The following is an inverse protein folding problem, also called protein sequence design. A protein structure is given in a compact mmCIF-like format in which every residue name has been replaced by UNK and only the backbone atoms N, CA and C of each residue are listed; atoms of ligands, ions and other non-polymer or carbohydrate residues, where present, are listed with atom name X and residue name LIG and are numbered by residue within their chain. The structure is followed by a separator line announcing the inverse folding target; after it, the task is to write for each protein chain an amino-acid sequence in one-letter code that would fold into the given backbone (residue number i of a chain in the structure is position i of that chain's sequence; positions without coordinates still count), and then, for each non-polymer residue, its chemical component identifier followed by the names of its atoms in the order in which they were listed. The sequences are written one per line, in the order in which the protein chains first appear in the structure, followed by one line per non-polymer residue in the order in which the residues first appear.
data_IF_099210721819
#
_entry.id   IF_099210721819
#
_cell.length_a   1.000
_cell.length_b   1.000
_cell.length_c   1.000
_cell.angle_alpha   90.00
_cell.angle_beta   90.00
_cell.angle_gamma   90.00
#
_symmetry.space_group_name_H-M   'P 1'
#
loop_
_entity.id
_entity.type
_entity.pdbx_description
1 polymer ?
#
# COMPACT_ATOMS: atom_id res chain seq x y z
N UNK A 1 8.81 -7.15 -51.97
CA UNK A 1 10.15 -6.38 -51.03
C UNK A 1 9.78 -6.88 -49.88
N UNK A 2 11.15 -7.25 -49.51
CA UNK A 2 11.54 -7.51 -48.27
C UNK A 2 11.41 -6.49 -46.91
N UNK A 3 11.49 -6.87 -45.70
CA UNK A 3 11.19 -5.73 -44.62
C UNK A 3 12.44 -5.40 -44.41
N UNK A 4 12.91 -4.12 -43.86
CA UNK A 4 13.88 -3.55 -43.37
C UNK A 4 14.37 -4.26 -42.01
N UNK A 5 15.26 -4.57 -41.52
CA UNK A 5 15.21 -5.49 -40.86
C UNK A 5 15.99 -4.03 -39.38
N UNK A 6 16.81 -3.29 -40.18
CA UNK A 6 17.63 -2.12 -40.03
C UNK A 6 16.61 -0.98 -38.87
N UNK A 7 15.70 -1.23 -39.14
CA UNK A 7 14.44 0.06 -38.82
C UNK A 7 13.79 -1.00 -37.65
N UNK A 8 14.14 -2.46 -37.50
CA UNK A 8 13.06 -2.71 -36.52
C UNK A 8 14.21 -3.06 -35.31
N UNK A 9 15.35 -3.17 -35.45
CA UNK A 9 16.61 -3.33 -34.04
C UNK A 9 15.85 -1.99 -32.94
N UNK A 10 15.47 -0.66 -33.11
CA UNK A 10 15.46 0.24 -32.47
C UNK A 10 13.80 -0.49 -31.54
N UNK A 11 13.20 -1.22 -32.02
CA UNK A 11 11.74 -1.51 -31.70
C UNK A 11 12.20 -3.09 -30.53
N UNK A 12 13.11 -3.93 -31.34
CA UNK A 12 13.43 -4.77 -30.76
C UNK A 12 13.84 -4.73 -29.43
N UNK A 13 15.14 -3.80 -29.15
CA UNK A 13 15.41 -3.45 -27.85
C UNK A 13 14.17 -2.86 -27.10
N UNK A 14 13.91 -2.00 -27.44
CA UNK A 14 12.14 -1.49 -26.68
C UNK A 14 11.88 -2.49 -25.84
N UNK A 15 11.16 -3.28 -27.09
CA UNK A 15 10.36 -4.47 -26.50
C UNK A 15 11.49 -5.48 -25.55
N UNK A 16 12.36 -5.84 -25.48
CA UNK A 16 13.77 -5.88 -25.23
C UNK A 16 13.61 -6.05 -23.48
N UNK A 17 13.99 -4.34 -22.95
CA UNK A 17 14.16 -3.93 -22.03
C UNK A 17 12.73 -3.80 -21.20
N UNK A 18 11.51 -3.38 -21.93
CA UNK A 18 10.01 -3.68 -21.26
C UNK A 18 9.76 -4.71 -21.00
N UNK A 19 10.02 -5.77 -21.71
CA UNK A 19 10.12 -7.27 -20.80
C UNK A 19 10.86 -7.90 -19.98
N UNK A 20 11.87 -7.44 -19.70
CA UNK A 20 12.92 -7.71 -18.65
C UNK A 20 12.47 -6.82 -17.38
N UNK A 21 12.05 -5.57 -17.63
CA UNK A 21 11.50 -4.85 -16.34
C UNK A 21 10.58 -5.34 -15.84
N UNK A 22 8.95 -5.59 -17.03
CA UNK A 22 8.26 -6.22 -16.74
C UNK A 22 8.30 -7.19 -15.83
N UNK A 23 9.16 -8.42 -16.39
CA UNK A 23 8.97 -9.87 -15.63
C UNK A 23 10.20 -9.76 -14.57
N UNK A 24 10.95 -8.60 -14.67
CA UNK A 24 11.84 -8.33 -13.20
C UNK A 24 10.71 -7.74 -11.99
N UNK A 25 9.77 -6.91 -12.52
CA UNK A 25 8.95 -6.54 -11.53
C UNK A 25 8.06 -7.29 -11.14
N UNK A 26 7.67 -8.40 -11.84
CA UNK A 26 6.69 -9.64 -11.77
C UNK A 26 7.06 -10.29 -10.81
N UNK A 27 8.38 -10.74 -10.71
CA UNK A 27 9.28 -11.90 -10.30
C UNK A 27 9.33 -10.92 -8.73
N UNK A 28 9.80 -9.86 -8.72
CA UNK A 28 10.40 -9.46 -7.10
C UNK A 28 9.03 -9.11 -6.45
N UNK A 29 7.58 -8.98 -7.26
CA UNK A 29 6.59 -8.95 -6.34
C UNK A 29 5.54 -10.34 -6.31
N UNK A 30 5.94 -11.42 -6.80
CA UNK A 30 5.54 -12.70 -6.42
C UNK A 30 6.04 -13.24 -5.25
N UNK A 31 7.72 -13.02 -5.04
CA UNK A 31 8.70 -13.07 -4.06
C UNK A 31 8.27 -12.50 -2.81
N UNK A 32 8.06 -11.23 -2.97
CA UNK A 32 7.57 -10.54 -1.68
C UNK A 32 6.12 -10.85 -1.06
N UNK A 33 5.31 -11.90 -2.28
CA UNK A 33 3.87 -12.11 -1.90
C UNK A 33 4.05 -13.44 -1.16
N UNK A 34 4.96 -14.21 -0.84
CA UNK A 34 5.13 -15.60 -0.90
C UNK A 34 4.79 -16.21 -1.47
N UNK A 35 5.02 -16.07 -3.20
CA UNK A 35 4.71 -16.76 -4.16
C UNK A 35 3.16 -16.09 -4.42
N UNK A 36 2.00 -15.66 -3.89
CA UNK A 36 1.04 -15.67 -4.00
C UNK A 36 0.42 -14.50 -5.07
N UNK A 37 -0.41 -14.18 -6.05
CA UNK A 37 -0.09 -12.93 -6.47
C UNK A 37 -0.47 -11.51 -5.92
N UNK A 38 0.07 -10.45 -6.50
CA UNK A 38 -0.90 -9.39 -5.88
C UNK A 38 -2.24 -8.73 -5.70
N UNK A 39 -2.38 -8.37 -4.72
CA UNK A 39 -4.20 -8.19 -4.74
C UNK A 39 -3.70 -6.54 -5.24
N UNK A 40 -5.00 -6.42 -5.81
CA UNK A 40 -5.16 -4.81 -6.45
C UNK A 40 -6.65 -3.69 -6.25
N UNK A 41 -6.20 -3.18 -5.94
CA UNK A 41 -8.23 -2.12 -5.45
C UNK A 41 -8.55 -2.65 -4.29
N UNK A 42 -8.01 -2.59 -3.12
CA UNK A 42 -7.81 -2.95 -1.78
C UNK A 42 -9.13 -2.35 -1.08
N UNK A 43 -10.22 -2.27 -0.54
CA UNK A 43 -10.78 -1.70 0.30
C UNK A 43 -10.65 -1.23 1.70
N UNK A 44 -11.75 -0.29 2.27
CA UNK A 44 -11.44 -0.39 3.65
C UNK A 44 -11.77 -1.54 4.25
N UNK A 45 -12.59 -2.67 4.10
CA UNK A 45 -12.75 -4.40 4.78
C UNK A 45 -11.58 -4.74 4.50
N UNK A 46 -11.11 -4.67 3.30
CA UNK A 46 -9.54 -5.95 3.49
C UNK A 46 -8.27 -5.24 4.05
N UNK A 47 -8.16 -3.82 3.90
CA UNK A 47 -7.14 -3.28 4.85
C UNK A 47 -7.29 -3.45 6.32
N UNK A 48 -8.18 -2.65 7.05
CA UNK A 48 -8.77 -2.66 7.93
C UNK A 48 -9.54 -3.25 8.72
N UNK A 49 -10.86 -3.43 8.57
CA UNK A 49 -11.35 -3.72 9.24
C UNK A 49 -11.62 -5.22 9.36
N UNK A 50 -11.74 -5.70 9.05
CA UNK A 50 -10.92 -7.53 9.90
C UNK A 50 -10.16 -8.58 8.90
N UNK A 51 -9.50 -8.05 7.79
CA UNK A 51 -9.16 -9.41 6.92
C UNK A 51 -7.42 -9.22 7.41
N UNK A 52 -7.12 -8.46 6.18
CA UNK A 52 -5.17 -8.48 6.53
C UNK A 52 -4.65 -7.87 7.57
N UNK A 53 -4.91 -7.45 8.36
CA UNK A 53 -4.31 -7.07 9.79
C UNK A 53 -4.69 -8.35 10.49
N UNK A 54 -5.66 -8.60 10.67
CA UNK A 54 -6.21 -9.80 11.11
C UNK A 54 -5.52 -11.43 10.51
N UNK A 55 -5.24 -11.64 9.65
CA UNK A 55 -4.61 -12.72 8.97
C UNK A 55 -2.99 -12.80 9.50
N UNK A 56 -2.38 -11.33 9.22
CA UNK A 56 -1.12 -11.11 10.02
C UNK A 56 -0.83 -11.60 11.29
N UNK A 57 -1.69 -11.21 11.90
CA UNK A 57 -1.86 -11.26 13.42
C UNK A 57 -2.11 -12.80 13.26
N UNK A 58 -2.43 -13.69 13.12
CA UNK A 58 -2.73 -15.06 13.12
C UNK A 58 -2.37 -15.79 12.30
N UNK A 59 -0.99 -15.52 11.48
CA UNK A 59 0.21 -16.34 10.74
C UNK A 59 1.59 -15.68 10.50
N UNK A 60 1.16 -14.61 11.54
CA UNK A 60 2.62 -13.90 11.76
C UNK A 60 3.09 -13.30 10.27
N UNK A 61 2.49 -13.61 9.25
CA UNK A 61 3.29 -13.12 7.42
C UNK A 61 2.20 -12.37 6.96
N UNK A 62 2.42 -11.72 6.51
CA UNK A 62 1.45 -10.28 5.10
C UNK A 62 0.85 -11.04 4.34
N UNK A 63 0.73 -12.45 4.15
CA UNK A 63 0.22 -13.03 2.91
C UNK A 63 -0.18 -14.64 3.35
N UNK A 64 0.18 -15.24 4.66
CA UNK A 64 0.07 -16.21 4.95
C UNK A 64 -1.58 -16.79 4.80
N UNK A 65 -2.11 -17.29 5.13
CA UNK A 65 -3.78 -18.47 5.36
C UNK A 65 -3.61 -19.11 6.37
N UNK A 66 -4.50 -19.24 7.12
CA UNK A 66 -4.51 -20.84 7.90
C UNK A 66 -5.69 -21.10 7.99
N UNK A 67 -6.12 -22.53 7.86
CA UNK A 67 -7.62 -22.99 7.94
C UNK A 67 -7.73 -23.92 8.90
N UNK A 68 -7.14 -23.30 10.28
CA UNK A 68 -7.16 -23.87 11.29
C UNK A 68 -8.22 -23.52 12.32
N UNK A 69 -9.16 -24.01 13.08
CA UNK A 69 -10.50 -24.20 13.68
C UNK A 69 -9.56 -23.69 14.68
N UNK A 70 -8.80 -23.69 15.50
CA UNK A 70 -8.09 -23.23 17.07
C UNK A 70 -7.43 -22.03 15.99
N UNK A 71 -6.92 -20.94 16.97
CA UNK A 71 -6.30 -19.72 17.01
C UNK A 71 -5.73 -20.07 17.53
N UNK A 72 -3.57 -19.72 17.34
CA UNK A 72 -2.80 -19.88 18.04
C UNK A 72 -2.83 -19.08 19.69
N UNK A 73 -2.18 -19.74 20.52
CA UNK A 73 -1.91 -19.03 21.90
C UNK A 73 -1.39 -17.55 21.44
N UNK A 74 -1.84 -16.85 22.20
CA UNK A 74 -1.35 -15.32 22.78
C UNK A 74 -2.51 -14.71 21.49
N UNK A 75 -2.68 -15.11 20.37
CA UNK A 75 -3.47 -14.17 19.70
C UNK A 75 -4.27 -13.04 20.35
N UNK A 76 -5.04 -13.50 21.54
CA UNK A 76 -6.10 -13.01 22.71
C UNK A 76 -5.33 -11.89 22.79
N UNK A 77 -4.64 -11.59 23.28
CA UNK A 77 -3.73 -10.24 23.47
C UNK A 77 -3.23 -9.93 22.42
N UNK A 78 -3.13 -10.24 21.33
CA UNK A 78 -2.40 -8.84 19.54
C UNK A 78 -3.26 -8.23 19.31
N UNK A 79 -4.06 -7.59 20.13
CA UNK A 79 -4.93 -6.40 19.75
C UNK A 79 -4.87 -5.11 20.04
N UNK A 80 -3.93 -4.67 19.53
CA UNK A 80 -2.98 -3.02 19.21
C UNK A 80 -4.29 -1.90 18.76
N UNK A 81 -5.25 -1.53 19.50
CA UNK A 81 -5.53 -0.18 18.80
C UNK A 81 -4.64 0.81 18.19
N UNK A 82 -5.17 1.11 17.13
CA UNK A 82 -4.30 2.38 16.28
C UNK A 82 -4.61 3.93 17.08
N UNK A 83 -3.76 4.20 18.04
CA UNK A 83 -3.95 5.81 18.49
C UNK A 83 -3.70 7.05 17.50
N UNK A 84 -4.72 7.45 16.92
CA UNK A 84 -4.31 8.91 16.05
C UNK A 84 -4.10 9.73 17.14
N UNK A 85 -2.53 10.43 16.77
CA UNK A 85 -2.22 11.69 17.31
C UNK A 85 -2.81 12.96 16.78
N UNK A 86 -3.47 13.45 16.88
CA UNK A 86 -4.05 15.02 17.13
C UNK A 86 -3.17 16.00 16.83
N UNK A 87 -1.92 15.91 16.09
CA UNK A 87 -1.15 17.21 16.43
C UNK A 87 -1.14 18.24 15.74
N UNK A 88 -2.03 18.11 14.88
CA UNK A 88 -2.03 18.82 13.90
C UNK A 88 -3.46 19.92 13.79
N UNK A 89 -4.29 20.10 14.72
CA UNK A 89 -5.76 20.77 14.35
C UNK A 89 -5.51 22.22 15.31
N UNK A 90 -4.52 22.53 16.18
CA UNK A 90 -4.22 23.26 17.33
C UNK A 90 -3.34 24.89 16.06
N UNK A 91 -2.90 23.91 15.47
CA UNK A 91 -2.04 24.86 14.28
C UNK A 91 -3.19 25.88 13.23
N UNK A 92 -4.11 25.29 12.70
CA UNK A 92 -4.95 26.11 11.88
C UNK A 92 -5.82 26.90 12.69
N UNK A 93 -6.30 26.70 13.77
CA UNK A 93 -7.18 27.68 14.43
C UNK A 93 -6.59 28.60 14.70
N UNK A 94 -5.30 28.68 15.47
CA UNK A 94 -4.63 30.09 15.66
C UNK A 94 -4.43 30.58 14.54
N UNK A 95 -4.59 30.18 13.66
CA UNK A 95 -4.58 31.15 12.10
C UNK A 95 -5.31 31.70 11.88
N UNK A 96 -6.76 31.44 12.08
CA UNK A 96 -8.04 32.03 12.00
C UNK A 96 -8.56 33.46 13.34
N UNK A 97 -8.01 32.52 14.47
CA UNK A 97 -7.79 33.65 15.46
C UNK A 97 -7.15 34.79 15.21
N UNK A 98 -6.11 34.57 14.65
CA UNK A 98 -4.93 36.14 14.15
C UNK A 98 -5.76 36.73 13.59
N UNK A 99 -6.05 36.03 12.57
CA UNK A 99 -6.64 37.06 11.07
C UNK A 99 -8.18 37.46 11.50
N UNK A 100 -9.29 36.89 12.20
CA UNK A 100 -10.07 37.82 12.89
C UNK A 100 -9.72 38.76 13.55
N UNK A 101 -8.82 39.06 14.49
CA UNK A 101 -8.67 40.25 15.26
C UNK A 101 -7.69 41.02 14.71
N UNK A 102 -6.65 40.81 13.66
CA UNK A 102 -6.50 42.03 12.95
C UNK A 102 -7.69 42.90 11.90
N UNK A 103 -8.57 42.18 11.61
CA UNK A 103 -9.77 42.79 10.98
C UNK A 103 -10.11 43.78 11.49
N UNK A 104 -10.60 43.22 12.88
CA UNK A 104 -11.54 44.20 14.03
C UNK A 104 -10.51 45.29 14.20
N UNK A 105 -9.51 45.82 14.09
CA UNK A 105 -8.23 46.45 14.78
C UNK A 105 -7.81 47.89 13.76
N UNK A 106 -8.37 47.24 12.09
CA UNK A 106 -8.52 48.65 11.01
C UNK A 106 -9.92 49.58 11.07
N UNK A 107 -10.94 48.78 12.25
CA UNK A 107 -12.30 49.94 11.78
C UNK A 107 -12.20 50.69 12.88
#
# INVERSE_FOLDING_TARGET
MPVPFETLLPYAIMVAMFGVTGTGLAFVRTKQNEGKRPRYSLDAWDRLYPVMDRDRRLTGTMRGQTSEAEAPPGFEFTNGWKARHFAGLLTHLQSTDICLQTEKRIV
#
